data_IF_045048301169
#
_entry.id   IF_045048301169
#
_cell.length_a   1.000
_cell.length_b   1.000
_cell.length_c   1.000
_cell.angle_alpha   90.00
_cell.angle_beta   90.00
_cell.angle_gamma   90.00
#
_symmetry.space_group_name_H-M   'P 1'
#
loop_
_entity.id
_entity.type
_entity.pdbx_description
1 polymer ?
#
# COMPACT_ATOMS: atom_id res chain seq x y z
N UNK A 1 -12.85 13.76 2.18
CA UNK A 1 -13.09 15.31 2.36
C UNK A 1 -14.47 15.03 1.81
N UNK A 2 -15.73 15.06 1.69
CA UNK A 2 -16.91 15.21 0.82
C UNK A 2 -17.24 16.83 0.36
N UNK A 3 -17.06 16.44 -1.32
CA UNK A 3 -17.08 17.93 -2.12
C UNK A 3 -18.43 18.30 -2.56
N UNK A 4 -19.48 16.75 -2.60
CA UNK A 4 -21.03 16.55 -2.19
C UNK A 4 -21.47 14.90 -1.70
N UNK A 5 -22.91 15.38 -1.59
CA UNK A 5 -22.86 14.21 -0.60
C UNK A 5 -22.19 12.75 -1.36
N UNK A 6 -22.45 12.67 -2.67
CA UNK A 6 -21.63 11.26 -3.55
C UNK A 6 -20.53 11.61 -3.98
N UNK A 7 -19.91 12.46 -3.42
CA UNK A 7 -18.12 13.07 -3.81
C UNK A 7 -17.13 13.05 -2.99
N UNK A 8 -16.30 12.44 -3.14
CA UNK A 8 -15.27 12.59 -1.72
C UNK A 8 -13.61 12.22 -1.99
N UNK A 9 -13.37 12.69 -1.61
CA UNK A 9 -11.64 11.77 -1.65
C UNK A 9 -11.04 11.73 -0.08
N UNK A 10 -10.62 10.72 0.23
CA UNK A 10 -9.80 9.67 1.00
C UNK A 10 -8.09 10.11 0.46
N UNK A 11 -7.82 10.22 1.37
CA UNK A 11 -6.09 10.27 2.01
C UNK A 11 -5.89 9.08 2.69
N UNK A 12 -5.56 7.71 2.20
CA UNK A 12 -4.63 7.16 3.58
C UNK A 12 -3.34 7.07 3.54
N UNK A 13 -2.90 7.10 4.87
CA UNK A 13 -1.24 7.09 5.12
C UNK A 13 -1.57 5.84 6.12
N UNK A 14 -0.14 5.03 6.11
CA UNK A 14 0.02 4.34 7.12
C UNK A 14 1.27 3.16 6.74
N UNK A 15 2.46 3.02 7.41
CA UNK A 15 3.60 2.78 7.59
C UNK A 15 3.65 0.92 8.06
N UNK A 16 4.42 0.26 6.77
CA UNK A 16 4.22 -0.74 6.85
C UNK A 16 5.75 -1.56 6.97
N UNK A 17 6.24 -2.67 7.60
CA UNK A 17 7.99 -3.75 7.23
C UNK A 17 7.54 -4.43 6.83
N UNK A 18 8.31 -5.03 5.79
CA UNK A 18 8.57 -5.96 5.53
C UNK A 18 9.68 -6.53 5.19
N UNK A 19 9.87 -7.94 4.97
CA UNK A 19 10.74 -8.67 4.12
C UNK A 19 10.83 -9.33 3.17
N UNK A 20 12.05 -9.10 2.30
CA UNK A 20 12.30 -9.82 0.98
C UNK A 20 13.11 -10.79 0.94
N UNK A 21 13.31 -11.62 0.29
CA UNK A 21 13.77 -13.34 -0.16
C UNK A 21 13.69 -13.66 -1.42
N UNK A 22 15.17 -13.48 -1.89
CA UNK A 22 15.06 -13.87 -3.37
C UNK A 22 14.94 -15.88 -3.00
N UNK A 23 13.96 -15.94 -3.71
CA UNK A 23 13.82 -17.49 -3.70
C UNK A 23 13.99 -18.25 -5.06
N UNK A 24 14.13 -19.58 -4.76
CA UNK A 24 14.85 -20.47 -6.02
C UNK A 24 16.60 -19.82 -6.77
N UNK A 25 17.28 -19.01 -6.25
CA UNK A 25 18.67 -18.91 -6.73
C UNK A 25 19.40 -20.06 -6.74
N UNK A 26 20.20 -20.29 -7.63
CA UNK A 26 21.43 -21.08 -7.43
C UNK A 26 22.28 -21.54 -6.63
N UNK A 27 22.27 -20.37 -5.38
CA UNK A 27 22.93 -20.73 -4.34
C UNK A 27 21.71 -21.03 -2.95
N UNK A 28 20.52 -20.76 -3.32
CA UNK A 28 19.53 -21.39 -2.73
C UNK A 28 18.63 -20.11 -2.12
N UNK A 29 17.67 -20.24 -1.22
CA UNK A 29 16.51 -19.18 -0.75
C UNK A 29 18.26 -18.16 0.08
N UNK A 30 17.78 -16.81 -0.63
CA UNK A 30 18.54 -15.68 0.06
C UNK A 30 17.55 -14.58 0.40
N UNK A 31 18.16 -14.52 1.88
CA UNK A 31 17.56 -13.03 2.37
C UNK A 31 17.64 -12.02 2.18
N UNK A 32 17.10 -11.39 1.44
CA UNK A 32 17.39 -9.76 0.75
C UNK A 32 17.40 -8.81 1.76
N UNK A 33 17.21 -8.66 3.12
CA UNK A 33 16.60 -8.05 4.03
C UNK A 33 15.31 -7.36 4.52
N UNK A 34 15.20 -6.15 4.91
CA UNK A 34 14.00 -5.51 5.51
C UNK A 34 13.49 -4.34 5.19
N UNK A 35 12.77 -3.81 4.65
CA UNK A 35 12.17 -2.26 3.76
C UNK A 35 11.31 -1.42 4.67
N UNK A 36 10.87 -0.72 5.15
CA UNK A 36 9.86 0.27 5.37
C UNK A 36 9.39 0.61 4.30
N UNK A 37 7.41 0.46 4.25
CA UNK A 37 6.89 1.09 2.82
C UNK A 37 6.10 2.15 3.43
N UNK A 38 5.83 3.28 3.34
CA UNK A 38 4.83 4.16 3.43
C UNK A 38 4.14 4.97 1.95
N UNK A 39 3.18 4.28 1.45
CA UNK A 39 2.15 4.11 0.36
C UNK A 39 0.73 5.16 0.87
N UNK A 40 1.24 6.71 0.57
CA UNK A 40 0.15 7.71 0.38
C UNK A 40 -0.41 7.28 -0.57
N UNK A 41 -2.03 7.35 -0.23
CA UNK A 41 -2.46 6.53 -1.30
C UNK A 41 -4.19 7.70 -1.42
N UNK A 42 -4.11 8.61 -2.38
CA UNK A 42 -5.42 9.65 -2.84
C UNK A 42 -6.57 8.68 -3.65
N UNK A 43 -7.34 8.63 -3.16
CA UNK A 43 -8.58 8.01 -4.27
C UNK A 43 -9.19 9.54 -4.09
N UNK A 44 -10.23 9.29 -5.27
CA UNK A 44 -11.97 9.58 -5.32
C UNK A 44 -12.84 8.78 -5.40
N UNK A 45 -13.55 8.92 -4.35
CA UNK A 45 -15.12 7.53 -3.85
C UNK A 45 -15.91 8.76 -4.87
N UNK A 46 -16.83 7.72 -4.63
CA UNK A 46 -18.08 7.94 -5.24
C UNK A 46 -18.93 6.98 -4.38
N UNK A 47 -19.87 7.51 -3.37
CA UNK A 47 -20.94 7.24 -2.28
C UNK A 47 -22.24 6.90 -3.07
N UNK A 48 -22.64 5.40 -2.96
CA UNK A 48 -24.29 5.27 -3.42
C UNK A 48 -25.09 5.55 -2.59
N UNK A 49 -25.57 5.54 -1.24
CA UNK A 49 -25.87 5.69 -0.46
C UNK A 49 -25.48 6.49 0.67
N UNK A 50 -25.48 7.86 0.45
CA UNK A 50 -24.12 8.69 1.50
C UNK A 50 -25.01 9.29 2.56
N UNK A 51 -26.41 9.25 2.66
CA UNK A 51 -27.44 9.33 4.11
C UNK A 51 -28.19 7.62 4.88
N UNK A 52 -27.81 6.73 3.38
CA UNK A 52 -28.13 5.24 4.42
C UNK A 52 -27.21 4.94 5.21
N UNK A 53 -28.05 3.90 6.02
CA UNK A 53 -27.12 3.22 7.11
C UNK A 53 -26.26 2.29 6.34
N UNK A 54 -26.32 2.08 5.30
CA UNK A 54 -24.93 1.12 4.89
C UNK A 54 -25.08 2.14 3.84
N UNK A 55 -24.18 2.84 3.63
CA UNK A 55 -23.38 3.53 2.43
C UNK A 55 -22.38 2.58 1.77
N UNK A 56 -22.43 2.05 0.37
CA UNK A 56 -21.86 1.34 -0.24
C UNK A 56 -20.85 2.42 -0.90
N UNK A 57 -19.20 1.89 -1.41
CA UNK A 57 -18.92 3.35 -2.35
C UNK A 57 -17.87 2.68 -3.21
N UNK A 58 -17.29 2.95 -4.32
CA UNK A 58 -16.42 2.77 -4.98
C UNK A 58 -15.16 4.11 -5.32
N UNK A 59 -14.41 3.57 -5.40
CA UNK A 59 -12.91 4.57 -5.78
C UNK A 59 -11.84 4.64 -6.78
N UNK A 60 -11.22 5.48 -7.09
CA UNK A 60 -10.15 5.01 -8.17
C UNK A 60 -9.06 6.12 -7.88
N UNK A 61 -7.84 6.05 -7.82
CA UNK A 61 -7.22 7.14 -7.18
C UNK A 61 -5.47 6.70 -7.60
N UNK A 62 -4.60 7.64 -7.07
CA UNK A 62 -2.87 7.76 -7.56
C UNK A 62 -2.53 7.30 -6.07
N UNK A 63 -1.39 6.23 -5.79
CA UNK A 63 -0.41 5.73 -4.95
C UNK A 63 0.91 6.36 -5.42
N UNK A 64 1.33 6.77 -3.97
CA UNK A 64 2.67 7.08 -4.19
C UNK A 64 3.79 6.16 -3.20
N UNK A 65 4.26 5.33 -3.10
CA UNK A 65 5.23 4.53 -2.32
C UNK A 65 6.48 4.61 -1.96
N UNK A 66 6.26 4.88 -1.24
CA UNK A 66 7.79 5.56 -0.47
C UNK A 66 8.52 4.52 0.54
N UNK A 67 9.20 4.06 -0.19
CA UNK A 67 10.41 3.33 0.58
C UNK A 67 11.69 3.52 1.52
N UNK A 68 12.17 3.16 2.73
CA UNK A 68 13.01 3.80 3.33
C UNK A 68 13.28 2.25 4.49
N UNK A 69 14.20 3.30 5.05
CA UNK A 69 14.86 2.09 6.46
C UNK A 69 15.51 1.19 5.70
N UNK A 70 15.99 0.86 4.48
CA UNK A 70 16.50 -1.06 3.97
C UNK A 70 17.31 -1.24 4.82
N UNK A 71 17.56 -2.45 4.82
CA UNK A 71 18.26 -3.14 5.91
C UNK A 71 18.84 -4.55 5.21
N UNK A 72 20.14 -4.37 4.72
CA UNK A 72 20.26 -6.27 4.75
C UNK A 72 20.36 -6.93 5.74
N UNK A 73 20.35 -8.20 5.69
CA UNK A 73 20.62 -9.76 6.80
C UNK A 73 21.22 -10.51 6.27
N UNK A 74 22.66 -10.42 6.65
CA UNK A 74 23.91 -11.51 6.48
C UNK A 74 24.35 -10.97 5.85
N UNK A 75 25.95 -11.37 5.27
CA UNK A 75 27.27 -11.38 5.35
C UNK A 75 27.75 -11.34 3.62
N UNK A 76 26.41 -11.64 2.79
CA UNK A 76 26.40 -11.73 1.04
C UNK A 76 25.55 -10.37 0.71
N UNK A 77 25.12 -10.11 1.01
CA UNK A 77 24.76 -8.61 0.50
C UNK A 77 25.27 -7.08 1.42
N UNK A 78 25.72 -6.28 0.45
CA UNK A 78 26.51 -5.22 0.73
C UNK A 78 25.13 -3.98 1.04
N UNK A 79 23.87 -4.38 -0.10
CA UNK A 79 23.42 -3.54 0.24
C UNK A 79 21.88 -3.67 -1.15
N UNK A 80 20.82 -2.82 0.15
CA UNK A 80 19.73 -3.17 -1.22
C UNK A 80 18.78 -1.83 -1.16
N UNK A 81 18.40 -1.55 -2.45
CA UNK A 81 17.78 -0.28 -2.34
C UNK A 81 16.73 -0.19 -3.04
N UNK A 82 15.59 -0.13 -3.01
CA UNK A 82 14.18 -0.04 -3.41
C UNK A 82 13.95 1.57 -3.73
N UNK A 83 13.04 1.78 -5.50
CA UNK A 83 13.24 3.15 -6.02
C UNK A 83 11.59 3.38 -5.20
N UNK A 84 11.07 4.46 -4.68
CA UNK A 84 9.93 4.93 -4.70
C UNK A 84 9.44 4.79 -5.86
N UNK A 85 8.48 4.64 -6.08
CA UNK A 85 6.77 4.32 -7.40
C UNK A 85 5.86 4.71 -7.12
N UNK A 86 5.39 5.30 -7.98
CA UNK A 86 4.22 5.89 -8.33
C UNK A 86 3.05 4.80 -8.71
N UNK A 87 2.23 4.65 -8.29
CA UNK A 87 1.02 3.34 -8.67
C UNK A 87 -0.46 3.89 -8.81
N UNK A 88 -1.32 3.36 -9.69
CA UNK A 88 -2.85 3.58 -9.30
C UNK A 88 -3.60 2.53 -8.69
N UNK A 89 -4.55 2.89 -8.19
CA UNK A 89 -5.23 2.00 -7.31
C UNK A 89 -7.25 2.60 -7.22
N UNK A 90 -7.61 0.83 -7.01
CA UNK A 90 -9.12 0.89 -7.18
C UNK A 90 -9.37 0.58 -5.58
N UNK A 91 -10.52 1.29 -5.75
CA UNK A 91 -10.80 1.02 -3.60
C UNK A 91 -12.90 0.45 -4.05
N UNK A 92 -12.97 -0.62 -2.76
CA UNK A 92 -14.34 -0.62 -2.72
C UNK A 92 -14.31 -0.79 -1.22
N UNK A 93 -15.86 -0.07 -0.80
CA UNK A 93 -15.77 -0.28 0.61
C UNK A 93 -17.12 -0.03 1.21
N UNK A 94 -17.67 0.15 2.60
CA UNK A 94 -19.08 0.73 2.72
C UNK A 94 -18.91 1.34 4.67
N UNK A 95 -19.38 2.07 4.37
CA UNK A 95 -19.32 3.00 5.55
C UNK A 95 -20.84 2.30 6.51
N UNK A 96 -20.64 2.31 7.49
CA UNK A 96 -21.71 1.40 8.35
C UNK A 96 -22.26 2.71 9.88
N UNK A 97 -23.65 3.28 9.52
CA UNK A 97 -23.54 3.57 11.09
C UNK A 97 -24.54 2.98 11.60
N UNK A 98 -24.16 3.23 13.16
CA UNK A 98 -24.89 2.38 14.24
C UNK A 98 -26.63 3.15 14.29
N UNK A 99 -26.80 4.45 14.01
CA UNK A 99 -28.28 4.77 13.69
C UNK A 99 -27.89 5.91 12.73
N UNK A 100 -29.31 6.41 12.38
CA UNK A 100 -28.96 7.16 10.99
C UNK A 100 -28.72 8.85 11.20
N UNK A 101 -28.53 9.04 12.44
CA UNK A 101 -28.58 10.45 13.45
C UNK A 101 -27.15 10.56 13.70
N UNK A 102 -26.24 9.13 13.44
CA UNK A 102 -24.91 9.54 13.95
C UNK A 102 -23.99 9.79 13.36
N UNK A 103 -23.10 10.58 13.98
CA UNK A 103 -21.91 10.73 13.37
C UNK A 103 -21.14 9.89 13.09
N UNK A 104 -21.03 9.17 13.77
CA UNK A 104 -20.21 8.11 13.40
C UNK A 104 -20.45 6.82 12.60
N UNK A 105 -19.26 6.31 12.01
CA UNK A 105 -19.42 5.14 11.35
C UNK A 105 -18.27 4.37 11.13
N UNK A 106 -18.78 2.91 11.27
CA UNK A 106 -17.50 1.63 11.27
C UNK A 106 -16.81 2.04 9.25
N UNK A 107 -16.24 1.75 8.38
CA UNK A 107 -15.76 1.61 7.63
C UNK A 107 -15.07 0.08 7.23
N UNK A 108 -15.66 -0.52 6.56
CA UNK A 108 -14.38 -1.42 5.86
C UNK A 108 -14.26 -1.55 4.10
N UNK A 109 -13.08 -1.97 3.44
CA UNK A 109 -12.82 -1.64 2.80
C UNK A 109 -11.41 -2.79 2.33
N UNK A 110 -11.95 -2.57 0.58
CA UNK A 110 -10.25 -3.35 -0.18
C UNK A 110 -10.44 -2.68 -0.80
N UNK A 111 -8.74 -2.29 -1.15
CA UNK A 111 -8.40 -1.53 -2.42
C UNK A 111 -7.08 -2.73 -2.91
N UNK A 112 -7.01 -2.18 -4.32
CA UNK A 112 -6.39 -2.82 -4.91
C UNK A 112 -5.32 -1.74 -5.68
N UNK A 113 -3.91 -2.16 -5.28
CA UNK A 113 -2.82 -0.88 -5.41
C UNK A 113 -2.14 -1.87 -6.85
N UNK A 114 -2.03 -1.02 -7.92
CA UNK A 114 -0.65 -1.89 -8.96
C UNK A 114 0.49 -1.03 -8.47
N UNK A 115 1.18 -1.38 -8.50
CA UNK A 115 2.89 -0.40 -8.06
C UNK A 115 4.11 -1.65 -8.65
N UNK A 116 5.03 -0.91 -9.41
CA UNK A 116 5.83 -1.56 -9.84
C UNK A 116 7.10 -0.96 -9.24
N UNK A 117 8.14 -1.47 -8.58
CA UNK A 117 9.17 -1.02 -8.20
C UNK A 117 10.72 -1.54 -8.70
N UNK A 118 11.56 -0.92 -9.12
CA UNK A 118 13.05 -1.61 -9.23
C UNK A 118 14.05 -1.38 -7.82
N UNK A 119 14.23 -2.23 -7.85
CA UNK A 119 15.12 -2.69 -7.00
C UNK A 119 16.44 -3.26 -7.15
N UNK A 120 17.39 -2.68 -6.63
CA UNK A 120 18.86 -2.83 -6.84
C UNK A 120 19.49 -3.78 -5.76
N UNK A 121 19.97 -4.57 -5.84
CA UNK A 121 20.09 -5.19 -4.95
C UNK A 121 21.79 -5.39 -5.33
N UNK A 122 22.66 -5.15 -4.14
CA UNK A 122 24.17 -5.20 -3.96
C UNK A 122 24.75 -6.61 -3.36
N UNK A 123 25.49 -7.31 -4.38
CA UNK A 123 26.10 -8.29 -3.57
C UNK A 123 27.36 -8.31 -3.72
N UNK A 124 28.31 -7.25 -3.97
CA UNK A 124 29.69 -7.21 -4.72
C UNK A 124 30.81 -8.11 -4.07
N UNK A 125 30.30 -7.85 -2.61
CA UNK A 125 31.76 -8.26 -1.91
C UNK A 125 31.70 -9.84 -1.76
N UNK A 126 30.09 -10.43 -1.90
CA UNK A 126 30.48 -12.19 -2.02
C UNK A 126 30.07 -12.33 -3.35
N UNK A 127 29.56 -11.93 -4.46
CA UNK A 127 29.25 -12.86 -5.44
C UNK A 127 30.02 -11.74 -6.46
N UNK A 128 30.39 -10.53 -6.18
CA UNK A 128 31.17 -9.61 -7.81
C UNK A 128 30.01 -9.16 -8.32
N UNK A 129 28.79 -8.81 -7.65
CA UNK A 129 27.52 -8.72 -8.57
C UNK A 129 26.57 -7.56 -8.10
N UNK A 130 26.14 -7.03 -9.19
CA UNK A 130 25.18 -5.61 -8.88
C UNK A 130 23.57 -6.23 -9.94
N UNK A 131 22.71 -6.51 -9.19
CA UNK A 131 21.58 -7.25 -9.62
C UNK A 131 20.34 -6.14 -9.70
N UNK A 132 20.23 -5.77 -10.90
CA UNK A 132 18.87 -5.05 -10.95
C UNK A 132 17.38 -5.56 -11.75
N UNK A 133 16.27 -5.65 -10.74
CA UNK A 133 15.26 -6.42 -10.80
C UNK A 133 14.14 -5.37 -10.64
N UNK A 134 13.40 -5.63 -11.75
CA UNK A 134 11.78 -5.21 -12.12
C UNK A 134 11.13 -6.07 -10.74
N UNK A 135 10.25 -5.20 -9.55
CA UNK A 135 9.45 -5.88 -8.45
C UNK A 135 8.02 -5.46 -8.76
N UNK A 136 7.40 -6.38 -9.15
CA UNK A 136 5.60 -5.90 -9.11
C UNK A 136 4.83 -6.65 -7.90
N UNK A 137 5.03 -5.79 -7.12
CA UNK A 137 3.89 -5.84 -5.79
C UNK A 137 3.10 -5.79 -5.60
N UNK A 138 2.16 -4.99 -6.45
CA UNK A 138 0.91 -4.92 -6.58
C UNK A 138 -0.27 -5.63 -5.58
N UNK A 139 -0.48 -4.83 -4.28
CA UNK A 139 -0.59 -5.37 -3.20
C UNK A 139 -2.20 -5.18 -3.23
N UNK A 140 -2.78 -6.22 -2.64
CA UNK A 140 -4.30 -5.98 -1.70
C UNK A 140 -4.34 -5.80 -0.73
N UNK A 141 -5.27 -4.45 -0.01
CA UNK A 141 -4.96 -3.66 0.99
C UNK A 141 -6.26 -3.51 1.46
N UNK A 142 -6.77 -4.29 2.90
CA UNK A 142 -7.91 -4.39 3.81
C UNK A 142 -8.05 -3.59 4.69
N UNK A 143 -8.92 -2.81 4.76
CA UNK A 143 -9.11 -1.89 5.80
C UNK A 143 -10.60 -2.64 6.85
N UNK A 144 -9.92 -1.85 7.83
CA UNK A 144 -11.33 -1.69 8.92
C UNK A 144 -11.04 -0.35 9.88
N UNK A 145 -12.49 0.07 10.19
CA UNK A 145 -11.66 1.70 10.87
C UNK A 145 -12.93 2.04 11.55
N UNK A 146 -12.97 3.22 12.10
CA UNK A 146 -13.84 3.68 12.72
C UNK A 146 -13.85 5.65 12.07
N UNK A 147 -14.55 6.31 11.90
CA UNK A 147 -15.17 7.24 10.96
C UNK A 147 -15.90 8.33 11.73
N UNK A 148 -15.78 9.55 11.54
CA UNK A 148 -16.75 10.21 12.18
C UNK A 148 -16.48 11.79 10.91
N UNK A 149 -17.94 12.04 10.81
CA UNK A 149 -18.51 12.99 9.60
C UNK A 149 -18.51 14.28 10.93
N UNK A 150 -18.31 15.55 10.12
CA UNK A 150 -18.29 16.55 10.61
C UNK A 150 -18.65 17.89 9.61
#
# INVERSE_FOLDING_TARGET
>A
YFFTDNISAELILGTTKHKATAVGTSAGDIALGKVWLLPPTLTLQYHLAPDAAFNPYVGAGLNYTIFYSESTKGTVLDNIDYSNSFGVALQAGADIKPNPDSDWFFNVDVKKVWLNTDVKVDATTALGAVVNAKVDVNPWLFGVGVGKRF
#
